data_IF_070440367875
#
_entry.id   IF_070440367875
#
_cell.length_a   1.000
_cell.length_b   1.000
_cell.length_c   1.000
_cell.angle_alpha   90.00
_cell.angle_beta   90.00
_cell.angle_gamma   90.00
#
_symmetry.space_group_name_H-M   'P 1'
#
loop_
_entity.id
_entity.type
_entity.pdbx_description
1 polymer ?
#
# COMPACT_ATOMS: atom_id res chain seq x y z
N UNK A 1 -3.00 -16.49 -18.01
CA UNK A 1 -1.73 -15.34 -17.81
C UNK A 1 -1.26 -14.16 -19.29
N UNK A 2 -0.65 -13.55 -19.17
CA UNK A 2 -0.28 -12.28 -20.65
C UNK A 2 1.07 -13.43 -20.75
N UNK A 3 1.64 -13.82 -20.27
CA UNK A 3 2.96 -14.84 -20.42
C UNK A 3 3.61 -13.46 -20.27
N UNK A 4 3.90 -12.59 -19.20
CA UNK A 4 4.90 -11.66 -18.36
C UNK A 4 5.69 -12.02 -17.25
N UNK A 5 6.88 -11.17 -17.17
CA UNK A 5 7.24 -11.43 -15.82
C UNK A 5 7.00 -10.44 -15.13
N UNK A 6 6.71 -10.62 -13.61
CA UNK A 6 6.98 -9.54 -12.81
C UNK A 6 7.73 -9.38 -11.95
N UNK A 7 8.31 -7.96 -11.39
CA UNK A 7 9.24 -8.12 -10.66
C UNK A 7 8.96 -6.60 -9.88
N UNK A 8 8.81 -7.41 -8.52
CA UNK A 8 8.52 -6.71 -7.28
C UNK A 8 9.31 -5.62 -6.74
N UNK A 9 9.18 -4.29 -6.68
CA UNK A 9 9.75 -3.61 -5.60
C UNK A 9 8.82 -2.96 -4.46
N UNK A 10 9.38 -3.61 -3.38
CA UNK A 10 7.81 -3.28 -2.24
C UNK A 10 8.47 -2.10 -1.63
N UNK A 11 7.28 -1.36 -0.59
CA UNK A 11 7.36 -0.65 -0.47
C UNK A 11 7.98 -0.31 0.84
N UNK A 12 8.52 -0.31 1.53
CA UNK A 12 9.39 0.03 3.21
C UNK A 12 9.05 0.73 4.06
N UNK A 13 7.73 0.04 5.32
CA UNK A 13 7.75 0.50 6.36
C UNK A 13 8.73 1.52 7.04
N UNK A 14 8.23 2.50 7.75
CA UNK A 14 9.16 2.98 8.93
C UNK A 14 9.60 2.55 9.73
N UNK A 15 10.88 2.42 10.21
CA UNK A 15 11.55 1.56 10.78
C UNK A 15 10.91 1.40 12.43
N UNK A 16 9.92 2.32 12.84
CA UNK A 16 9.12 2.71 14.20
C UNK A 16 7.64 2.43 13.97
N UNK A 17 7.18 1.89 12.85
CA UNK A 17 6.13 1.57 12.33
C UNK A 17 5.28 1.10 13.33
N UNK A 18 5.89 -0.32 13.79
CA UNK A 18 5.32 -1.50 14.76
C UNK A 18 5.04 -0.62 16.19
N UNK A 19 5.53 0.37 16.72
CA UNK A 19 5.56 1.33 17.73
C UNK A 19 5.03 2.45 17.83
N UNK A 20 4.79 3.37 16.63
CA UNK A 20 4.24 4.85 16.86
C UNK A 20 3.50 4.79 15.39
N UNK A 21 2.47 5.88 15.11
CA UNK A 21 1.45 5.97 14.40
C UNK A 21 2.65 7.48 13.69
N UNK A 22 2.82 6.51 12.04
CA UNK A 22 3.55 7.24 11.10
C UNK A 22 2.65 7.18 9.47
N UNK A 23 2.91 8.53 9.39
CA UNK A 23 2.29 9.02 7.88
C UNK A 23 2.44 7.74 6.76
N UNK A 24 1.53 7.64 5.70
CA UNK A 24 1.95 7.43 4.69
C UNK A 24 2.86 7.45 4.47
N UNK A 25 3.00 8.63 3.99
CA UNK A 25 4.46 9.23 3.26
C UNK A 25 5.88 8.88 3.77
N UNK A 26 6.15 7.84 4.95
CA UNK A 26 7.31 7.66 5.85
C UNK A 26 7.18 6.04 5.22
N UNK A 27 6.29 5.62 4.25
CA UNK A 27 7.00 4.66 3.38
C UNK A 27 7.78 5.14 2.39
N UNK A 28 8.71 4.17 1.98
CA UNK A 28 9.50 4.36 1.00
C UNK A 28 9.79 3.47 0.33
N UNK A 29 9.93 4.27 -1.46
CA UNK A 29 10.28 3.32 -2.41
C UNK A 29 11.92 3.18 -2.54
N UNK A 30 12.44 1.80 -2.57
CA UNK A 30 13.69 1.91 -2.74
C UNK A 30 14.09 2.16 -4.27
N UNK A 31 14.89 3.41 -4.72
CA UNK A 31 14.74 3.72 -6.25
C UNK A 31 15.88 3.56 -7.08
N UNK A 32 16.90 2.95 -6.06
CA UNK A 32 18.18 2.01 -6.93
C UNK A 32 17.88 0.53 -7.30
N UNK A 33 16.75 0.08 -6.44
CA UNK A 33 16.48 -1.36 -6.78
C UNK A 33 15.38 -0.84 -7.79
N UNK A 34 14.24 0.02 -8.08
CA UNK A 34 13.81 0.32 -8.88
C UNK A 34 14.08 0.26 -10.18
N UNK A 35 15.59 1.24 -10.26
CA UNK A 35 15.97 1.46 -11.47
C UNK A 35 16.77 0.40 -11.92
N UNK A 36 17.28 -0.20 -11.05
CA UNK A 36 17.75 -1.63 -11.11
C UNK A 36 16.69 -2.70 -11.96
N UNK A 37 15.80 -2.70 -12.24
CA UNK A 37 14.52 -3.58 -12.58
C UNK A 37 14.24 -3.01 -14.02
N UNK A 38 14.71 -1.99 -14.39
CA UNK A 38 14.78 -1.12 -15.81
C UNK A 38 15.64 -2.17 -16.91
N UNK A 39 15.32 -2.42 -18.05
CA UNK A 39 15.91 -2.76 -19.28
C UNK A 39 15.44 -2.76 -20.51
N UNK A 40 16.20 -3.28 -21.59
CA UNK A 40 15.56 -3.61 -22.93
C UNK A 40 14.01 -4.39 -23.14
N UNK A 41 13.58 -5.43 -22.07
CA UNK A 41 12.51 -5.98 -21.97
C UNK A 41 11.81 -5.65 -20.92
N UNK A 42 11.81 -4.66 -20.53
CA UNK A 42 10.56 -3.63 -19.39
C UNK A 42 9.34 -2.86 -20.40
N UNK A 43 8.31 -3.41 -20.15
CA UNK A 43 7.22 -3.44 -21.21
C UNK A 43 6.05 -2.61 -20.19
N UNK A 44 6.18 -2.37 -18.97
CA UNK A 44 4.97 -1.71 -18.18
C UNK A 44 5.65 -1.80 -16.61
N UNK A 45 5.03 -0.50 -16.31
CA UNK A 45 5.11 -0.32 -15.07
C UNK A 45 3.78 0.07 -14.30
N UNK A 46 3.61 -0.43 -13.20
CA UNK A 46 1.91 -0.33 -12.52
C UNK A 46 2.03 0.46 -11.54
N UNK A 47 2.21 1.96 -11.51
CA UNK A 47 1.75 2.45 -10.31
C UNK A 47 0.51 2.50 -9.75
N UNK A 48 0.43 2.83 -7.98
CA UNK A 48 -1.23 2.86 -7.77
C UNK A 48 -0.93 3.90 -6.71
N UNK A 49 -1.28 5.60 -6.98
CA UNK A 49 -1.23 6.81 -5.93
C UNK A 49 -2.44 7.36 -5.73
N UNK A 50 -3.84 7.27 -5.16
CA UNK A 50 -2.89 7.15 -3.32
C UNK A 50 -2.63 5.43 -3.51
N UNK A 51 -1.94 4.46 -2.69
CA UNK A 51 -0.81 3.23 -2.60
C UNK A 51 -2.21 2.71 -1.89
N UNK A 52 -2.93 2.10 -2.46
CA UNK A 52 -3.89 0.85 -1.58
C UNK A 52 -2.93 -0.68 -1.50
N UNK A 53 -2.52 -0.99 -0.01
CA UNK A 53 -3.34 -0.56 1.13
C UNK A 53 -2.85 0.18 1.73
N UNK A 54 -1.39 0.83 1.81
CA UNK A 54 -1.01 1.84 2.54
C UNK A 54 -1.30 3.21 2.83
N UNK A 55 -2.23 4.05 2.12
CA UNK A 55 -2.64 5.20 1.63
C UNK A 55 -1.93 6.47 1.12
N UNK A 56 -0.26 5.52 1.17
CA UNK A 56 0.84 6.83 0.30
C UNK A 56 0.33 7.27 -0.82
N UNK A 57 0.36 9.01 -0.58
CA UNK A 57 0.86 9.82 -1.96
C UNK A 57 2.16 9.60 -2.47
N UNK A 58 2.69 9.31 -3.41
CA UNK A 58 3.78 9.33 -3.98
C UNK A 58 4.04 11.14 -4.39
N UNK A 59 4.98 11.40 -4.30
CA UNK A 59 5.49 13.40 -4.41
C UNK A 59 5.66 13.08 -5.61
N UNK A 60 5.90 14.60 -6.33
CA UNK A 60 6.01 15.06 -6.91
C UNK A 60 7.52 14.71 -7.68
N UNK A 61 8.67 14.77 -6.50
CA UNK A 61 9.95 14.11 -6.85
C UNK A 61 9.91 12.91 -7.03
N UNK A 62 9.11 11.58 -6.39
CA UNK A 62 9.11 9.83 -6.77
C UNK A 62 8.24 10.10 -7.97
N UNK A 63 7.70 10.63 -8.41
CA UNK A 63 6.94 10.62 -9.38
C UNK A 63 7.82 10.91 -10.90
N UNK A 64 8.24 11.97 -10.64
CA UNK A 64 8.92 12.48 -11.77
C UNK A 64 10.52 11.54 -11.89
N UNK A 65 11.08 11.00 -10.53
CA UNK A 65 12.21 10.20 -11.07
C UNK A 65 11.51 8.50 -11.39
N UNK A 66 10.51 8.23 -10.98
CA UNK A 66 9.79 7.09 -11.63
C UNK A 66 9.43 7.50 -13.63
N UNK A 67 8.84 8.50 -13.53
CA UNK A 67 8.43 9.52 -14.64
C UNK A 67 9.84 9.13 -16.50
N UNK A 68 10.79 10.26 -15.64
CA UNK A 68 12.25 10.16 -16.11
C UNK A 68 12.86 8.78 -16.60
N UNK A 69 12.50 7.11 -15.50
CA UNK A 69 12.57 6.20 -16.00
C UNK A 69 12.02 5.40 -17.09
N UNK A 70 10.21 5.71 -16.80
CA UNK A 70 10.09 5.33 -18.14
C UNK A 70 9.94 5.91 -19.53
N UNK A 71 9.83 6.98 -19.54
CA UNK A 71 10.66 7.90 -20.80
C UNK A 71 12.33 7.24 -21.25
N UNK A 72 12.50 7.21 -20.45
CA UNK A 72 13.94 6.68 -20.77
C UNK A 72 14.07 5.36 -21.51
N UNK A 73 13.28 4.15 -21.24
CA UNK A 73 12.94 3.18 -21.55
C UNK A 73 11.82 2.49 -22.56
N UNK A 74 11.39 3.72 -23.06
CA UNK A 74 9.93 3.69 -22.99
C UNK A 74 8.91 2.70 -22.60
N UNK A 75 8.71 2.95 -21.58
CA UNK A 75 8.07 1.84 -20.27
C UNK A 75 6.86 2.37 -20.12
N UNK A 76 5.26 1.51 -20.53
CA UNK A 76 4.32 2.11 -20.90
C UNK A 76 3.67 2.40 -19.22
N UNK A 77 3.20 3.74 -18.32
CA UNK A 77 2.57 3.22 -17.31
C UNK A 77 0.83 3.40 -16.93
N UNK A 78 0.71 2.13 -16.33
CA UNK A 78 -0.37 2.04 -16.02
C UNK A 78 -0.42 2.92 -14.65
N UNK A 79 -1.26 3.97 -14.40
CA UNK A 79 -1.32 4.79 -13.46
C UNK A 79 -2.50 4.89 -12.85
N UNK A 80 -2.63 3.75 -11.71
CA UNK A 80 -3.72 3.73 -11.10
C UNK A 80 -3.93 4.31 -9.89
N UNK A 81 -4.84 5.63 -10.81
CA UNK A 81 -5.30 6.62 -9.95
C UNK A 81 -6.75 6.85 -9.21
N UNK A 82 -7.14 5.43 -9.27
CA UNK A 82 -8.74 5.50 -8.39
C UNK A 82 -9.02 6.04 -7.74
N UNK A 83 -8.04 6.48 -6.08
CA UNK A 83 -8.49 7.17 -5.43
C UNK A 83 -7.43 9.00 -5.30
N UNK A 84 -7.13 9.32 -6.58
CA UNK A 84 -6.65 10.78 -6.72
C UNK A 84 -7.61 11.94 -6.22
N UNK A 85 -8.89 11.50 -6.22
CA UNK A 85 -10.21 12.59 -6.00
C UNK A 85 -9.64 12.28 -4.22
N UNK A 86 -9.59 11.24 -3.67
CA UNK A 86 -9.47 11.08 -2.05
C UNK A 86 -8.56 11.18 -1.62
N UNK A 87 -7.43 12.16 -2.02
CA UNK A 87 -6.04 12.77 -1.12
C UNK A 87 -6.15 13.83 -0.15
N UNK A 88 -5.70 13.37 0.90
CA UNK A 88 -5.91 14.54 2.09
C UNK A 88 -5.34 15.46 2.32
N UNK A 89 -3.73 15.38 1.37
CA UNK A 89 -3.21 16.40 1.12
C UNK A 89 -2.64 17.38 -0.46
N UNK A 90 -2.06 18.29 -0.44
CA UNK A 90 -1.78 18.38 -1.89
C UNK A 90 -1.24 17.56 -2.49
N UNK A 91 -1.13 17.60 -3.62
CA UNK A 91 -0.41 16.51 -4.50
C UNK A 91 -1.09 16.34 -6.24
N UNK A 92 0.11 16.20 -6.65
CA UNK A 92 0.29 15.85 -7.70
C UNK A 92 0.05 14.60 -9.06
N UNK A 93 -0.52 14.12 -10.04
CA UNK A 93 -0.62 13.25 -10.60
C UNK A 93 0.44 12.68 -11.73
N UNK A 94 0.99 11.55 -11.71
CA UNK A 94 2.16 11.19 -12.81
C UNK A 94 1.65 12.00 -14.26
N UNK A 95 0.27 11.85 -14.78
CA UNK A 95 -0.27 12.61 -16.18
C UNK A 95 -0.20 14.19 -15.91
N UNK A 96 0.04 14.70 -15.09
CA UNK A 96 0.27 16.08 -14.56
C UNK A 96 1.80 16.39 -14.93
N UNK A 97 2.53 15.84 -14.97
CA UNK A 97 4.11 15.99 -14.58
C UNK A 97 4.95 17.13 -16.14
N UNK A 98 4.54 16.01 -17.61
CA UNK A 98 4.97 16.55 -18.58
C UNK A 98 4.11 16.03 -19.68
N UNK A 99 4.33 16.85 -21.20
CA UNK A 99 3.33 15.64 -21.77
C UNK A 99 3.94 14.53 -22.42
N UNK A 100 5.08 14.29 -22.25
CA UNK A 100 5.98 13.11 -22.81
C UNK A 100 5.40 11.95 -21.66
N UNK A 101 5.12 12.08 -20.35
CA UNK A 101 4.90 11.32 -19.72
C UNK A 101 3.73 10.59 -19.70
N UNK A 102 2.48 11.74 -19.91
CA UNK A 102 1.61 11.78 -20.49
C UNK A 102 1.10 10.70 -21.53
N UNK A 103 1.67 11.23 -22.49
CA UNK A 103 1.53 10.10 -23.63
C UNK A 103 2.28 9.15 -23.54
N UNK A 104 2.59 8.53 -22.11
CA UNK A 104 2.73 7.08 -21.73
C UNK A 104 1.62 6.49 -21.16
N UNK A 105 0.29 7.28 -20.58
CA UNK A 105 -0.52 6.66 -19.75
C UNK A 105 -1.41 6.89 -19.93
N UNK A 106 -2.79 5.60 -19.85
CA UNK A 106 -3.66 4.86 -19.93
C UNK A 106 -4.46 5.50 -19.12
N UNK A 107 -5.82 6.43 -18.69
CA UNK A 107 -6.53 6.72 -17.67
C UNK A 107 -8.15 7.59 -18.15
N UNK A 108 -9.35 7.34 -17.41
CA UNK A 108 -10.36 8.35 -17.21
C UNK A 108 -10.88 8.64 -16.18
N UNK A 109 -12.12 10.15 -16.07
CA UNK A 109 -12.29 10.54 -14.84
C UNK A 109 -13.53 11.11 -14.68
N UNK A 110 -14.33 11.44 -13.66
CA UNK A 110 -15.04 12.07 -13.13
C UNK A 110 -15.73 12.05 -11.24
N UNK A 111 -16.49 13.50 -11.42
CA UNK A 111 -16.83 13.85 -10.02
C UNK A 111 -16.72 13.24 -8.38
N UNK A 112 -16.07 14.26 -7.77
CA UNK A 112 -15.88 13.72 -6.32
C UNK A 112 -15.24 15.02 -4.92
N UNK A 113 -15.67 15.71 -5.61
CA UNK A 113 -15.05 16.72 -3.88
C UNK A 113 -15.64 16.58 -2.71
N UNK A 114 -17.34 16.50 -2.51
CA UNK A 114 -17.83 15.99 -1.33
C UNK A 114 -17.49 14.73 -0.93
N UNK A 115 -16.98 14.28 -1.74
CA UNK A 115 -16.63 12.37 -1.30
C UNK A 115 -15.75 12.33 -0.55
N UNK A 116 -14.21 13.07 -0.86
CA UNK A 116 -13.31 13.44 -0.08
C UNK A 116 -13.45 13.99 0.94
N UNK A 117 -14.24 15.00 1.40
CA UNK A 117 -14.62 15.15 3.10
C UNK A 117 -15.53 14.34 3.51
N UNK A 118 -16.31 13.99 3.46
CA UNK A 118 -17.11 12.87 3.62
C UNK A 118 -16.06 11.66 3.79
N UNK A 119 -15.38 11.12 3.44
CA UNK A 119 -14.20 9.86 3.69
C UNK A 119 -13.27 10.20 4.75
N UNK A 120 -12.81 11.61 4.69
CA UNK A 120 -11.41 12.04 5.62
C UNK A 120 -12.60 11.52 6.80
N UNK A 121 -13.88 12.74 7.23
CA UNK A 121 -14.57 12.43 8.51
C UNK A 121 -14.60 11.38 8.80
N UNK A 122 -14.79 9.86 7.85
CA UNK A 122 -14.63 8.51 8.50
C UNK A 122 -13.84 7.92 8.64
N UNK A 123 -12.04 8.58 8.24
CA UNK A 123 -10.93 7.75 9.04
C UNK A 123 -10.81 8.76 10.39
N UNK A 124 -10.73 9.89 10.27
CA UNK A 124 -10.65 10.52 11.21
C UNK A 124 -11.39 9.76 12.34
N UNK A 125 -12.60 9.46 12.25
CA UNK A 125 -13.07 8.80 13.18
C UNK A 125 -12.82 7.50 13.60
N UNK A 126 -12.73 6.32 12.84
CA UNK A 126 -11.78 5.21 12.94
C UNK A 126 -10.67 5.55 13.34
N UNK A 127 -9.85 6.40 13.27
CA UNK A 127 -8.52 6.35 13.62
C UNK A 127 -8.68 6.79 15.18
N UNK A 128 -8.93 7.31 15.52
CA UNK A 128 -9.06 7.79 17.06
C UNK A 128 -9.48 6.37 17.69
N UNK A 129 -10.12 5.58 17.02
CA UNK A 129 -10.29 4.23 17.92
C UNK A 129 -9.27 3.82 18.19
N UNK A 130 -8.11 3.86 17.06
CA UNK A 130 -7.09 2.66 17.09
C UNK A 130 -6.13 3.45 18.14
N UNK A 131 -6.04 4.94 18.11
CA UNK A 131 -4.95 5.65 19.27
C UNK A 131 -5.76 5.42 20.79
N UNK A 132 -6.98 5.28 21.10
CA UNK A 132 -7.80 4.86 22.38
C UNK A 132 -7.53 3.57 22.71
N UNK A 133 -7.08 2.45 21.84
CA UNK A 133 -6.51 1.25 21.81
C UNK A 133 -5.13 1.08 21.97
N UNK A 134 -4.19 2.13 21.91
CA UNK A 134 -2.91 2.10 21.66
C UNK A 134 -2.28 1.26 20.60
N UNK A 135 -3.45 1.57 19.23
CA UNK A 135 -2.95 0.36 18.25
C UNK A 135 -2.20 1.24 17.26
N UNK A 136 -0.89 1.02 17.36
CA UNK A 136 -0.38 1.76 15.97
C UNK A 136 -0.25 1.36 14.37
N UNK A 137 -0.87 2.39 13.46
CA UNK A 137 -1.33 2.82 12.33
C UNK A 137 -0.52 3.25 11.50
N UNK A 138 -0.67 3.36 10.11
CA UNK A 138 -0.65 4.30 9.53
C UNK A 138 -1.40 5.14 8.32
N UNK A 139 -1.17 6.34 9.09
CA UNK A 139 -2.25 7.97 8.61
C UNK A 139 -2.41 7.99 6.89
N UNK A 140 -3.25 7.56 6.46
CA UNK A 140 -3.78 7.59 5.04
C UNK A 140 -3.44 8.64 4.36
N UNK A 141 -2.64 9.46 3.47
CA UNK A 141 -2.41 10.49 2.91
C UNK A 141 -3.46 10.44 1.54
N UNK A 142 -3.95 9.68 1.26
CA UNK A 142 -5.46 9.32 0.72
C UNK A 142 -6.27 8.21 0.19
N UNK A 143 -7.08 7.82 -0.28
CA UNK A 143 -8.15 6.74 -0.02
C UNK A 143 -8.96 6.15 1.09
N UNK A 144 -9.14 4.75 1.17
CA UNK A 144 -9.71 4.96 2.33
C UNK A 144 -9.57 3.86 3.49
N UNK A 145 -8.51 2.89 2.68
CA UNK A 145 -8.06 1.97 3.78
C UNK A 145 -6.91 2.67 4.57
N UNK A 146 -7.06 1.76 5.91
CA UNK A 146 -6.00 2.04 7.03
C UNK A 146 -5.44 1.07 7.44
N UNK A 147 -3.78 0.95 7.30
CA UNK A 147 -3.03 -0.10 7.64
C UNK A 147 -2.75 -0.16 8.92
N UNK A 148 -3.18 -1.41 9.91
CA UNK A 148 -2.71 -1.02 11.23
C UNK A 148 -2.50 -1.89 11.87
N UNK A 149 -1.26 -2.40 12.49
CA UNK A 149 -0.17 -2.85 13.15
C UNK A 149 -0.63 -3.61 14.43
N UNK A 150 -0.72 -4.54 14.74
CA UNK A 150 -1.29 -5.71 15.62
C UNK A 150 -0.09 -6.77 15.82
N UNK A 151 1.20 -6.36 15.80
CA UNK A 151 2.03 -7.02 16.01
C UNK A 151 1.91 -7.76 17.57
N UNK A 152 1.12 -6.64 18.93
CA UNK A 152 1.35 -6.24 20.06
C UNK A 152 0.62 -7.23 20.54
N UNK A 153 -0.69 -7.66 19.87
CA UNK A 153 -1.75 -8.44 19.89
C UNK A 153 -1.50 -9.97 20.05
N UNK A 154 -1.47 -10.54 21.48
CA UNK A 154 -1.24 -11.65 21.32
C UNK A 154 -2.73 -12.77 20.85
N UNK A 155 -2.27 -13.55 21.01
CA UNK A 155 -3.74 -14.70 20.46
C UNK A 155 -3.54 -15.23 22.31
N UNK A 156 -4.64 -15.76 22.69
CA UNK A 156 -5.16 -16.51 24.26
C UNK A 156 -4.29 -17.48 24.24
N UNK A 157 -3.72 -17.52 25.25
CA UNK A 157 -3.08 -18.96 25.15
C UNK A 157 -3.59 -20.31 25.61
N UNK A 158 -3.46 -21.32 24.00
CA UNK A 158 -4.10 -22.45 23.90
C UNK A 158 -5.38 -21.97 22.91
N UNK A 159 -5.07 -21.15 21.90
CA UNK A 159 -6.05 -20.97 21.20
C UNK A 159 -5.66 -21.59 20.10
N UNK A 160 -6.59 -22.74 19.49
CA UNK A 160 -6.35 -23.55 18.18
C UNK A 160 -6.95 -23.00 17.34
N UNK A 161 -6.07 -22.42 16.05
CA UNK A 161 -6.50 -22.22 14.89
C UNK A 161 -7.02 -23.58 14.33
N UNK A 162 -8.22 -23.53 13.19
CA UNK A 162 -8.67 -24.65 12.96
C UNK A 162 -7.66 -25.29 10.97
N UNK A 163 -7.58 -26.57 10.56
CA UNK A 163 -6.53 -27.13 10.13
C UNK A 163 -6.31 -25.80 8.82
N UNK A 164 -7.27 -25.01 8.42
CA UNK A 164 -7.60 -23.97 6.92
C UNK A 164 -6.68 -22.96 7.48
N UNK A 165 -6.48 -22.76 8.58
CA UNK A 165 -5.76 -21.65 9.32
C UNK A 165 -4.83 -21.36 9.85
N UNK A 166 -4.45 -22.95 10.45
CA UNK A 166 -3.21 -23.18 11.32
C UNK A 166 -1.61 -22.91 10.39
N UNK A 167 -2.11 -23.15 9.15
CA UNK A 167 -0.88 -23.08 7.89
C UNK A 167 -0.59 -21.79 7.34
N UNK A 168 -1.58 -21.03 8.05
CA UNK A 168 -1.98 -19.67 6.85
C UNK A 168 -0.30 -18.61 8.18
N UNK A 169 -0.66 -17.13 7.65
CA UNK A 169 0.71 -16.23 7.87
C UNK A 169 -0.22 -15.63 8.91
N UNK A 170 0.69 -15.19 10.18
CA UNK A 170 -0.36 -14.61 11.01
C UNK A 170 -1.31 -12.95 10.88
N UNK A 171 -0.77 -12.52 9.68
CA UNK A 171 -1.90 -11.56 9.71
C UNK A 171 -3.66 -12.26 9.01
N UNK A 172 -3.49 -13.68 8.57
CA UNK A 172 -4.76 -14.19 8.66
C UNK A 172 -4.97 -14.87 9.44
N UNK A 173 -4.12 -15.09 9.87
CA UNK A 173 -4.60 -15.88 11.19
C UNK A 173 -5.12 -14.79 12.38
N UNK A 174 -4.70 -13.50 12.47
CA UNK A 174 -5.06 -12.47 13.16
C UNK A 174 -6.53 -11.92 12.68
N UNK A 175 -6.60 -11.81 11.09
CA UNK A 175 -8.25 -11.83 10.50
C UNK A 175 -8.98 -13.01 11.38
N UNK A 176 -8.58 -13.79 10.92
CA UNK A 176 -9.21 -15.01 11.27
C UNK A 176 -10.04 -14.58 12.83
N UNK A 177 -8.91 -14.68 13.37
CA UNK A 177 -9.35 -14.39 15.34
C UNK A 177 -10.31 -13.38 15.25
N UNK A 178 -9.77 -11.92 14.81
CA UNK A 178 -10.88 -10.81 14.94
C UNK A 178 -12.18 -11.10 14.53
N UNK A 179 -12.10 -11.71 13.62
CA UNK A 179 -13.82 -12.01 13.15
C UNK A 179 -14.29 -12.48 14.04
N UNK A 180 -14.12 -13.44 14.85
CA UNK A 180 -14.46 -14.76 15.30
C UNK A 180 -14.77 -14.10 16.68
N UNK A 181 -13.81 -13.52 17.08
CA UNK A 181 -13.74 -13.34 18.86
C UNK A 181 -14.44 -11.33 18.81
N UNK A 182 -14.34 -10.64 17.78
CA UNK A 182 -14.22 -9.39 17.98
C UNK A 182 -15.47 -8.67 16.74
N UNK A 183 -15.94 -9.66 16.38
CA UNK A 183 -16.79 -9.50 15.01
C UNK A 183 -16.45 -8.46 13.96
N UNK A 184 -15.14 -8.03 13.68
CA UNK A 184 -14.11 -7.07 12.87
C UNK A 184 -13.69 -8.03 12.05
N UNK A 185 -14.26 -7.80 10.50
CA UNK A 185 -13.71 -8.47 9.37
C UNK A 185 -12.33 -7.23 9.11
N UNK A 186 -11.49 -7.79 8.94
CA UNK A 186 -9.99 -7.11 8.50
C UNK A 186 -9.32 -7.85 7.59
N UNK A 187 -8.59 -7.39 6.37
CA UNK A 187 -8.24 -7.92 5.21
C UNK A 187 -6.25 -8.53 5.77
N UNK A 188 -5.77 -9.55 5.77
CA UNK A 188 -4.25 -9.08 6.14
C UNK A 188 -3.13 -8.58 4.91
N UNK A 189 -2.33 -7.99 5.24
CA UNK A 189 -1.22 -7.01 4.26
C UNK A 189 -0.82 -8.25 3.55
N UNK A 190 -0.14 -9.86 3.77
CA UNK A 190 0.47 -10.60 3.07
C UNK A 190 -0.18 -11.09 1.20
N UNK A 191 -2.09 -10.91 1.94
CA UNK A 191 -2.98 -11.32 1.09
C UNK A 191 -2.25 -10.17 -0.25
N UNK A 192 -2.09 -9.07 0.11
CA UNK A 192 -1.79 -7.93 -1.00
C UNK A 192 0.02 -8.21 -1.92
N UNK A 193 0.33 -8.90 -0.81
CA UNK A 193 1.71 -9.10 -1.09
C UNK A 193 2.21 -10.52 -2.17
N UNK A 194 2.15 -10.47 -3.13
CA UNK A 194 2.89 -12.18 -3.57
C UNK A 194 3.72 -12.59 -2.60
N UNK A 195 3.58 -13.75 -2.81
CA UNK A 195 4.04 -14.48 -1.99
C UNK A 195 5.99 -14.80 -1.60
N UNK A 196 6.62 -13.92 -1.47
CA UNK A 196 7.73 -13.45 -1.32
C UNK A 196 8.60 -12.31 -0.74
N UNK A 197 7.74 -11.25 -0.25
CA UNK A 197 8.44 -10.04 0.07
C UNK A 197 8.26 -9.58 2.11
N UNK A 198 8.00 -10.85 2.86
CA UNK A 198 8.62 -10.65 4.07
C UNK A 198 9.48 -11.87 4.21
N UNK A 199 10.46 -12.05 4.21
CA UNK A 199 11.87 -12.66 4.82
C UNK A 199 12.26 -11.86 5.98
N UNK A 200 11.57 -11.48 6.69
CA UNK A 200 12.18 -11.14 7.76
C UNK A 200 12.64 -12.27 9.11
N UNK A 201 14.03 -13.24 8.76
CA UNK A 201 14.18 -14.38 9.73
C UNK A 201 13.39 -15.05 10.33
N UNK A 202 13.40 -15.92 9.65
CA UNK A 202 12.73 -17.39 10.17
C UNK A 202 13.91 -18.06 9.62
N UNK A 203 14.50 -18.23 10.35
CA UNK A 203 15.38 -19.35 10.35
C UNK A 203 14.79 -20.53 9.98
N UNK A 204 15.11 -21.39 9.19
CA UNK A 204 14.60 -23.04 8.87
C UNK A 204 15.12 -23.60 9.59
N UNK A 205 15.04 -23.92 10.39
CA UNK A 205 15.30 -25.32 10.94
C UNK A 205 15.28 -26.44 9.90
#
# INVERSE_FOLDING_TARGET
MAGGVVRYVPLSPPADGDTAISSSGDWTLDMEKLKSTFNSKMRMLVLNSPHNPVGKVFSTEELSAIGKLCVKYNTIIIADDVYYRLTYIPAKRMATLSPEIRNLILTEMGFWDKSREEMQGKINRFVQVLEELGLPYTDPQGGYFVLVNFSRLKFPQGYEFSSSVASRPRDFKLSWFLGLAATVISLGYDAMMGATTFGHGVEKN
#
